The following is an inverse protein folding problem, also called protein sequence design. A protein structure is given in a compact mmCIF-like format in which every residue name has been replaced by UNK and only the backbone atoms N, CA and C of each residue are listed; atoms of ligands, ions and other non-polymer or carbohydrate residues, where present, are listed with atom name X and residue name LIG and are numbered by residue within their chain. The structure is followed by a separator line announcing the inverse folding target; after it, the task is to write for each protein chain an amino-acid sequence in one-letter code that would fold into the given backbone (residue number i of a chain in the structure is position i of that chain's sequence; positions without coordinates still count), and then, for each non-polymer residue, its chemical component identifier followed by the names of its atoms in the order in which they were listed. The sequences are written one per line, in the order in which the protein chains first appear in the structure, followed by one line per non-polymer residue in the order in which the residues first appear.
data_IF_431663253862
#
_entry.id   IF_431663253862
#
_cell.length_a   1.000
_cell.length_b   1.000
_cell.length_c   1.000
_cell.angle_alpha   90.00
_cell.angle_beta   90.00
_cell.angle_gamma   90.00
#
_symmetry.space_group_name_H-M   'P 1'
#
loop_
_entity.id
_entity.type
_entity.pdbx_description
1 polymer ?
#
# COMPACT_ATOMS: atom_id res chain seq x y z
N UNK A 1 3.66 26.91 18.48
CA UNK A 1 3.80 26.02 18.80
C UNK A 1 4.72 25.51 17.57
N UNK A 2 5.57 24.51 18.13
CA UNK A 2 6.92 24.21 17.68
C UNK A 2 6.16 22.43 17.24
N UNK A 3 5.77 22.92 15.77
CA UNK A 3 5.45 20.86 15.11
C UNK A 3 6.51 20.15 15.23
N UNK A 4 6.73 19.10 16.23
CA UNK A 4 7.84 17.98 16.32
C UNK A 4 8.29 17.51 14.77
N UNK A 5 9.19 17.07 14.90
CA UNK A 5 9.59 16.17 13.58
C UNK A 5 9.73 14.59 13.93
N UNK A 6 9.19 14.27 14.73
CA UNK A 6 9.25 12.97 15.85
C UNK A 6 8.71 11.90 14.91
N UNK A 7 9.21 11.05 14.75
CA UNK A 7 8.47 10.18 13.99
C UNK A 7 6.87 9.50 14.64
N UNK A 8 6.24 9.27 14.11
CA UNK A 8 4.49 8.98 14.31
C UNK A 8 4.64 7.35 14.14
N UNK A 9 4.06 6.33 15.19
CA UNK A 9 3.83 4.98 15.22
C UNK A 9 2.35 4.69 14.40
N UNK A 10 1.49 4.30 13.77
CA UNK A 10 0.65 4.05 13.40
C UNK A 10 0.69 2.32 13.65
N UNK A 11 -0.46 1.69 14.35
CA UNK A 11 -0.65 0.49 14.34
C UNK A 11 -2.10 0.16 13.93
N UNK A 12 -1.73 -0.92 13.01
CA UNK A 12 -3.15 -0.94 11.85
C UNK A 12 -3.71 -2.36 12.10
N UNK A 13 -4.88 -2.64 12.40
CA UNK A 13 -6.00 -4.31 12.28
C UNK A 13 -7.00 -3.36 11.98
N UNK A 14 -7.38 -3.59 10.36
CA UNK A 14 -8.94 -2.78 10.42
C UNK A 14 -9.09 -3.49 9.11
N UNK A 15 -10.95 -3.76 8.73
CA UNK A 15 -11.23 -4.51 7.93
C UNK A 15 -11.27 -3.29 6.07
N UNK A 16 -11.12 -1.76 6.76
CA UNK A 16 -11.02 -0.70 6.10
C UNK A 16 -12.40 0.07 6.45
N UNK A 17 -12.93 0.94 5.95
CA UNK A 17 -14.17 1.77 5.66
C UNK A 17 -14.57 3.00 4.78
N UNK A 18 -14.72 4.02 5.25
CA UNK A 18 -14.87 5.13 4.45
C UNK A 18 -13.93 5.70 3.45
N UNK A 19 -13.90 5.12 2.09
CA UNK A 19 -13.07 5.53 1.26
C UNK A 19 -12.61 7.26 1.49
N UNK A 20 -13.86 8.43 1.64
CA UNK A 20 -13.10 9.71 1.60
C UNK A 20 -12.47 9.83 3.09
N UNK A 21 -12.64 9.19 4.24
CA UNK A 21 -11.94 9.45 5.24
C UNK A 21 -10.71 9.18 5.31
N UNK A 22 -10.59 7.55 4.75
CA UNK A 22 -9.30 6.87 3.89
C UNK A 22 -8.26 7.78 3.15
N UNK A 23 -8.74 8.62 2.61
CA UNK A 23 -8.15 9.22 1.67
C UNK A 23 -7.57 10.57 2.35
N UNK A 24 -8.21 11.14 3.31
CA UNK A 24 -8.27 12.25 4.11
C UNK A 24 -7.06 11.89 4.99
N UNK A 25 -6.98 10.78 5.73
CA UNK A 25 -5.62 9.65 6.45
C UNK A 25 -4.06 9.95 5.39
N UNK A 26 -4.49 9.58 4.06
CA UNK A 26 -3.58 9.45 3.17
C UNK A 26 -2.56 10.76 3.11
N UNK A 27 -3.65 11.97 2.48
CA UNK A 27 -3.37 13.13 2.48
C UNK A 27 -2.49 13.68 3.78
N UNK A 28 -3.18 13.35 4.86
CA UNK A 28 -2.24 14.12 5.93
C UNK A 28 -0.89 13.07 6.09
N UNK A 29 -0.75 11.89 5.83
CA UNK A 29 0.43 10.85 6.17
C UNK A 29 1.46 11.57 4.66
N UNK A 30 1.08 11.95 3.89
CA UNK A 30 1.96 12.32 2.88
C UNK A 30 2.53 13.88 2.92
N UNK A 31 1.46 14.44 3.80
CA UNK A 31 1.66 15.82 3.75
C UNK A 31 2.83 16.33 5.33
N UNK A 32 2.82 15.25 5.97
CA UNK A 32 3.46 15.22 7.24
C UNK A 32 4.74 15.68 6.81
N UNK A 33 5.44 16.21 7.76
CA UNK A 33 7.51 16.47 7.74
C UNK A 33 7.70 15.24 8.31
N UNK A 34 7.03 14.61 9.56
CA UNK A 34 7.47 13.58 10.50
C UNK A 34 7.56 12.14 9.53
N UNK A 35 8.44 11.52 9.74
CA UNK A 35 8.09 10.12 9.58
C UNK A 35 6.85 9.46 10.04
N UNK A 36 5.96 8.48 9.74
CA UNK A 36 5.52 7.78 9.79
C UNK A 36 5.28 6.41 9.38
N UNK A 37 5.62 5.78 10.85
CA UNK A 37 5.85 4.43 10.61
C UNK A 37 4.50 3.55 10.44
N UNK A 38 4.47 2.86 9.55
CA UNK A 38 3.17 2.10 9.85
C UNK A 38 3.46 0.65 9.99
N UNK A 39 2.32 -0.35 10.85
CA UNK A 39 2.45 -1.41 11.18
C UNK A 39 1.20 -2.44 10.88
N UNK A 40 0.79 -3.22 9.94
CA UNK A 40 -0.04 -4.15 10.48
C UNK A 40 0.04 -4.99 11.41
N UNK A 41 -0.58 -5.61 12.39
CA UNK A 41 -1.05 -5.92 13.44
C UNK A 41 -1.33 -7.58 13.17
N UNK A 42 -2.21 -7.61 12.02
CA UNK A 42 -3.18 -8.66 11.22
C UNK A 42 -3.88 -8.50 9.99
N UNK A 43 -4.86 -7.81 9.73
CA UNK A 43 -5.32 -7.58 8.53
C UNK A 43 -5.49 -6.26 8.41
N UNK A 44 -5.42 -6.09 7.38
CA UNK A 44 -5.30 -4.50 6.60
C UNK A 44 -5.71 -4.16 5.44
N UNK A 45 -7.37 -4.71 5.68
CA UNK A 45 -8.13 -4.38 4.11
C UNK A 45 -8.66 -3.35 3.18
N UNK A 46 -8.62 -3.14 2.31
CA UNK A 46 -9.17 -1.95 1.86
C UNK A 46 -8.46 -0.47 1.78
N UNK A 47 -9.50 0.12 2.03
CA UNK A 47 -8.59 1.41 2.77
C UNK A 47 -7.36 1.36 3.90
N UNK A 48 -7.91 0.61 4.52
CA UNK A 48 -6.29 0.27 5.94
C UNK A 48 -5.12 -0.54 4.76
N UNK A 49 -5.35 -1.22 4.11
CA UNK A 49 -4.10 -1.79 3.21
C UNK A 49 -3.39 -0.22 2.84
N UNK A 50 -4.48 1.17 2.27
CA UNK A 50 -4.30 2.28 1.42
C UNK A 50 -2.90 2.56 2.32
N UNK A 51 -3.59 3.22 3.58
CA UNK A 51 -3.25 3.94 4.21
C UNK A 51 -1.74 3.06 5.08
N UNK A 52 -1.81 1.83 5.31
CA UNK A 52 -0.08 1.12 5.50
C UNK A 52 0.78 1.32 4.46
N UNK A 53 0.21 1.01 3.15
CA UNK A 53 0.88 1.27 2.12
C UNK A 53 1.61 2.82 2.21
N UNK A 54 0.69 4.16 2.57
CA UNK A 54 1.47 5.06 2.82
C UNK A 54 2.20 5.48 3.79
N UNK A 55 2.55 4.57 4.36
CA UNK A 55 3.32 4.63 5.29
C UNK A 55 4.71 5.52 4.89
N UNK A 56 5.60 5.84 5.57
CA UNK A 56 7.05 6.23 5.15
C UNK A 56 7.90 4.88 4.65
N UNK A 57 8.40 5.20 3.29
CA UNK A 57 9.39 4.06 2.95
C UNK A 57 10.46 4.15 3.36
N UNK A 58 10.59 2.50 3.92
CA UNK A 58 11.38 2.13 4.39
C UNK A 58 11.28 1.75 6.04
N UNK A 59 9.77 1.91 6.06
CA UNK A 59 9.00 1.89 7.77
C UNK A 59 7.63 1.64 7.52
N UNK A 60 7.35 0.67 6.16
CA UNK A 60 6.19 0.25 6.34
C UNK A 60 6.51 -1.36 6.70
N UNK A 61 5.69 -1.53 7.57
CA UNK A 61 6.13 -3.38 8.85
C UNK A 61 4.57 -4.24 8.49
N UNK A 62 4.72 -5.26 8.65
CA UNK A 62 3.49 -6.53 8.62
C UNK A 62 3.93 -7.55 9.35
N UNK A 63 3.65 -8.03 10.26
CA UNK A 63 3.74 -9.59 11.13
C UNK A 63 4.07 -10.10 10.04
N UNK A 64 4.54 -11.74 10.57
CA UNK A 64 4.39 -12.51 9.55
C UNK A 64 3.09 -12.90 9.18
N UNK A 65 2.01 -13.60 9.74
CA UNK A 65 0.96 -13.85 9.80
C UNK A 65 -0.09 -12.52 9.31
N UNK A 66 0.62 -11.67 9.10
CA UNK A 66 -0.20 -10.77 8.46
C UNK A 66 -0.98 -10.96 7.22
N UNK A 67 -1.99 -10.65 6.73
CA UNK A 67 -2.49 -9.78 5.03
C UNK A 67 -2.98 -8.70 5.13
N UNK A 68 -3.32 -8.48 3.72
CA UNK A 68 -3.58 -7.17 2.96
C UNK A 68 -4.52 -7.47 2.12
N UNK A 69 -5.97 -7.36 2.24
CA UNK A 69 -6.53 -7.01 1.25
C UNK A 69 -6.77 -5.65 0.58
N UNK A 70 -6.70 -5.94 -1.07
CA UNK A 70 -6.89 -4.82 -2.01
C UNK A 70 -8.40 -4.81 -2.45
N UNK A 71 -9.02 -4.43 -2.72
CA UNK A 71 -10.56 -4.77 -3.75
C UNK A 71 -10.87 -3.20 -3.96
N UNK A 72 -12.03 -3.23 -5.10
CA UNK A 72 -12.49 -2.06 -5.83
C UNK A 72 -12.95 -1.57 -4.62
N UNK A 73 -12.97 0.08 -4.88
CA UNK A 73 -13.80 0.67 -4.22
C UNK A 73 -15.20 0.63 -5.18
N UNK A 74 -16.28 0.07 -3.98
CA UNK A 74 -17.48 -0.01 -4.13
C UNK A 74 -18.37 1.27 -3.75
N UNK A 75 -19.12 1.38 -4.77
CA UNK A 75 -20.29 2.22 -5.38
C UNK A 75 -21.93 1.90 -4.94
N UNK A 76 -22.68 2.42 -4.12
CA UNK A 76 -23.86 2.18 -4.17
C UNK A 76 -24.91 2.11 -5.81
N UNK A 77 -24.65 1.60 -6.46
CA UNK A 77 -25.86 1.74 -7.40
C UNK A 77 -27.46 1.62 -7.69
N UNK A 78 -28.06 2.46 -7.26
CA UNK A 78 -29.24 2.81 -7.25
C UNK A 78 -29.75 4.69 -8.25
N UNK A 79 -30.80 4.38 -9.46
CA UNK A 79 -31.35 5.44 -9.44
C UNK A 79 -31.64 5.25 -11.19
N UNK A 80 -31.98 6.42 -11.81
CA UNK A 80 -32.22 6.05 -13.28
C UNK A 80 -31.34 6.61 -14.39
N UNK A 81 -31.31 5.83 -15.38
CA UNK A 81 -30.22 5.60 -16.63
C UNK A 81 -28.82 6.71 -15.96
N UNK A 82 -29.58 7.94 -16.23
CA UNK A 82 -28.47 9.35 -16.39
C UNK A 82 -27.68 8.95 -14.83
N UNK A 83 -28.33 8.96 -13.55
CA UNK A 83 -27.73 8.64 -12.10
C UNK A 83 -26.90 7.34 -12.32
N UNK A 84 -27.19 6.35 -12.79
CA UNK A 84 -26.79 5.04 -13.32
C UNK A 84 -25.38 5.94 -13.88
N UNK A 85 -25.45 6.51 -15.27
CA UNK A 85 -24.22 6.85 -15.63
C UNK A 85 -23.30 7.58 -14.78
N UNK A 86 -23.31 8.34 -14.64
CA UNK A 86 -22.96 9.62 -13.63
C UNK A 86 -22.36 8.71 -12.46
N UNK A 87 -23.08 7.99 -11.91
CA UNK A 87 -22.16 7.14 -10.57
C UNK A 87 -21.04 5.63 -11.28
N UNK A 88 -21.38 5.18 -12.24
CA UNK A 88 -20.41 4.87 -13.25
C UNK A 88 -19.20 5.58 -13.46
N UNK A 89 -19.36 6.78 -14.11
CA UNK A 89 -17.68 7.54 -14.15
C UNK A 89 -17.21 7.81 -12.63
N UNK A 90 -18.54 8.05 -11.58
CA UNK A 90 -17.35 8.06 -10.31
C UNK A 90 -16.84 6.97 -9.84
N UNK A 91 -17.41 6.40 -9.50
CA UNK A 91 -16.57 4.88 -9.58
C UNK A 91 -15.51 4.72 -10.07
N UNK A 92 -15.62 4.79 -11.61
CA UNK A 92 -14.24 4.83 -12.40
C UNK A 92 -13.26 5.87 -11.56
N UNK A 93 -13.47 6.51 -11.61
CA UNK A 93 -12.49 7.88 -11.43
C UNK A 93 -11.91 7.80 -10.12
N UNK A 94 -12.72 7.02 -9.45
CA UNK A 94 -12.17 6.69 -7.69
C UNK A 94 -11.49 4.95 -7.48
N UNK A 95 -11.64 4.61 -8.78
CA UNK A 95 -10.78 3.72 -9.12
C UNK A 95 -9.71 3.78 -9.57
N UNK A 96 -9.23 4.76 -10.58
CA UNK A 96 -8.66 4.81 -11.34
C UNK A 96 -7.51 5.50 -10.05
N UNK A 97 -8.06 6.60 -9.00
CA UNK A 97 -7.49 7.63 -8.45
C UNK A 97 -6.79 6.54 -7.24
N UNK A 98 -7.31 5.67 -6.73
CA UNK A 98 -7.38 4.50 -5.86
C UNK A 98 -5.48 3.40 -6.62
N UNK A 99 -5.85 3.14 -7.46
CA UNK A 99 -5.45 2.50 -8.49
C UNK A 99 -3.73 3.22 -8.39
N UNK A 100 -3.73 4.42 -8.96
CA UNK A 100 -2.28 5.16 -9.15
C UNK A 100 -2.01 5.38 -7.89
N UNK A 101 -2.45 5.64 -6.74
CA UNK A 101 -2.17 5.77 -5.35
C UNK A 101 -1.27 4.65 -5.14
N UNK A 102 -1.64 3.27 -4.79
CA UNK A 102 -1.06 2.08 -4.26
C UNK A 102 0.08 2.00 -5.51
N UNK A 103 -0.12 2.23 -7.03
CA UNK A 103 0.75 2.21 -8.14
C UNK A 103 2.11 3.06 -7.08
N UNK A 104 2.11 4.43 -7.18
CA UNK A 104 2.85 5.41 -6.73
C UNK A 104 3.81 4.60 -5.55
N UNK A 105 2.76 4.47 -4.46
CA UNK A 105 3.21 3.93 -3.37
C UNK A 105 4.19 2.98 -3.14
N UNK A 106 3.71 1.49 -4.32
CA UNK A 106 4.43 0.19 -4.32
C UNK A 106 5.59 0.38 -5.13
N UNK A 107 5.96 1.31 -6.20
CA UNK A 107 6.76 1.74 -6.99
C UNK A 107 7.91 2.35 -5.75
N UNK A 108 7.60 2.86 -5.55
CA UNK A 108 8.87 3.76 -3.74
C UNK A 108 9.67 2.89 -3.32
N UNK A 109 8.57 1.52 -2.89
CA UNK A 109 8.97 0.52 -1.92
C UNK A 109 10.37 -0.29 -3.26
N UNK A 110 9.52 -1.14 -4.23
CA UNK A 110 10.56 -1.58 -4.92
C UNK A 110 11.66 -0.66 -5.37
N UNK A 111 12.00 0.44 -5.30
CA UNK A 111 12.94 1.70 -6.08
C UNK A 111 13.81 1.29 -4.67
N UNK A 112 13.37 1.34 -3.44
CA UNK A 112 14.56 1.22 -2.21
C UNK A 112 15.24 0.06 -2.10
N UNK A 113 13.78 -1.11 -2.36
CA UNK A 113 14.50 -2.13 -2.06
C UNK A 113 15.40 -2.83 -3.31
N UNK A 114 15.54 -2.59 -4.49
CA UNK A 114 16.59 -2.43 -5.46
C UNK A 114 17.73 -2.22 -4.81
N UNK A 115 17.82 -0.41 -4.64
CA UNK A 115 18.81 0.17 -4.06
C UNK A 115 19.23 -0.66 -2.68
N UNK A 116 18.94 -1.38 -2.26
CA UNK A 116 19.65 -2.04 -1.10
C UNK A 116 20.03 -3.48 -1.48
N UNK A 117 19.29 -3.90 -2.37
CA UNK A 117 19.69 -5.07 -3.06
C UNK A 117 20.92 -5.18 -3.83
N UNK A 118 21.41 -3.80 -4.49
CA UNK A 118 22.53 -3.20 -5.72
C UNK A 118 23.90 -3.09 -4.43
N UNK A 119 23.14 -1.77 -3.55
CA UNK A 119 24.56 -2.38 -2.71
C UNK A 119 24.91 -3.37 -1.74
N UNK A 120 24.41 -4.49 -1.57
CA UNK A 120 24.61 -5.72 -1.05
C UNK A 120 25.08 -6.71 -2.28
N UNK A 121 24.97 -6.46 -3.19
CA UNK A 121 25.35 -7.32 -4.09
C UNK A 121 26.88 -6.83 -4.79
N UNK A 122 27.27 -5.29 -4.95
CA UNK A 122 28.15 -5.22 -4.84
C UNK A 122 29.02 -4.92 -3.69
N UNK A 123 28.99 -5.55 -2.25
CA UNK A 123 29.64 -5.58 -0.92
C UNK A 123 30.23 -7.20 -1.35
N UNK A 124 29.32 -8.22 -2.12
CA UNK A 124 29.74 -9.29 -2.36
C UNK A 124 29.94 -9.86 -3.29
N UNK A 125 31.48 -9.98 -3.50
CA UNK A 125 31.56 -10.67 -5.15
C UNK A 125 30.87 -12.23 -5.16
N UNK A 126 30.30 -12.28 -6.18
CA UNK A 126 30.49 -13.63 -7.00
C UNK A 126 29.25 -14.77 -6.32
N UNK A 127 27.66 -14.45 -7.29
CA UNK A 127 26.99 -15.49 -7.53
C UNK A 127 25.80 -14.57 -8.55
N UNK A 128 25.65 -14.73 -10.14
CA UNK A 128 25.00 -14.25 -10.93
C UNK A 128 23.59 -15.66 -9.91
N UNK A 129 22.37 -15.43 -10.32
CA UNK A 129 21.47 -15.91 -10.26
C UNK A 129 20.09 -14.87 -10.72
N UNK A 130 19.23 -15.24 -11.46
CA UNK A 130 17.83 -15.50 -11.94
C UNK A 130 17.27 -13.63 -12.11
N UNK A 131 17.22 -13.31 -12.88
CA UNK A 131 16.42 -12.62 -13.48
C UNK A 131 15.08 -12.91 -12.66
N UNK A 132 14.67 -13.36 -12.13
CA UNK A 132 13.20 -13.55 -11.47
C UNK A 132 12.46 -12.46 -12.04
N UNK A 133 11.52 -12.25 -13.28
CA UNK A 133 10.79 -11.71 -13.71
C UNK A 133 9.84 -11.22 -13.13
N UNK A 134 9.96 -10.06 -12.45
CA UNK A 134 9.17 -9.49 -11.04
C UNK A 134 7.73 -8.99 -11.51
N UNK A 135 6.61 -9.85 -11.76
CA UNK A 135 5.90 -9.69 -12.43
C UNK A 135 5.26 -7.81 -11.54
N UNK A 136 5.74 -7.08 -12.22
CA UNK A 136 5.38 -5.59 -11.73
C UNK A 136 4.09 -5.64 -11.45
N UNK A 137 3.36 -5.58 -9.97
CA UNK A 137 2.36 -5.55 -9.56
C UNK A 137 1.64 -4.04 -10.14
N UNK A 138 0.71 -4.35 -11.64
CA UNK A 138 -0.17 -2.90 -11.63
C UNK A 138 -1.15 -3.16 -11.35
N UNK A 139 -1.78 -2.07 -10.12
CA UNK A 139 -2.82 -2.16 -9.46
C UNK A 139 -4.32 -1.74 -10.39
N UNK A 140 -4.00 -1.59 -11.64
CA UNK A 140 -5.09 -1.48 -12.84
C UNK A 140 -5.57 -2.69 -13.14
N UNK A 141 -4.90 -3.85 -12.77
CA UNK A 141 -5.77 -5.24 -12.88
C UNK A 141 -6.39 -5.87 -11.89
N UNK A 142 -7.27 -5.25 -10.73
CA UNK A 142 -7.93 -5.30 -9.72
C UNK A 142 -9.50 -4.96 -10.25
N UNK A 143 -9.70 -6.32 -10.58
CA UNK A 143 -11.05 -6.52 -11.25
C UNK A 143 -11.85 -7.52 -9.78
N UNK A 144 -10.62 -7.59 -9.33
CA UNK A 144 -11.22 -8.80 -8.34
C UNK A 144 -10.69 -8.81 -6.40
N UNK A 145 -11.25 -8.77 -5.66
CA UNK A 145 -10.48 -8.52 -4.37
C UNK A 145 -9.02 -9.45 -4.93
N UNK A 146 -8.20 -8.89 -3.89
CA UNK A 146 -6.65 -10.01 -3.64
C UNK A 146 -6.21 -9.53 -2.06
N UNK A 147 -6.46 -10.88 -1.90
CA UNK A 147 -5.61 -11.06 -0.53
C UNK A 147 -4.37 -11.36 -0.41
N UNK A 148 -3.32 -10.60 0.16
CA UNK A 148 -1.85 -10.86 0.07
C UNK A 148 -1.26 -11.06 1.46
N UNK A 149 -0.10 -12.02 1.31
CA UNK A 149 0.33 -12.34 2.44
C UNK A 149 1.20 -11.23 2.61
N UNK A 150 2.32 -11.12 4.04
CA UNK A 150 3.02 -9.65 4.37
C UNK A 150 4.28 -10.09 3.21
N UNK A 151 4.24 -11.85 2.90
CA UNK A 151 5.34 -11.86 2.05
C UNK A 151 5.38 -11.96 1.04
N UNK A 152 4.44 -12.03 0.30
CA UNK A 152 3.55 -11.26 -1.22
C UNK A 152 3.19 -9.61 -1.32
N UNK A 153 2.95 -9.05 -0.40
CA UNK A 153 2.98 -7.36 -0.11
C UNK A 153 4.01 -6.99 0.30
N UNK A 154 5.10 -7.50 0.85
CA UNK A 154 6.63 -6.86 0.24
C UNK A 154 7.36 -7.10 -0.96
N UNK A 155 7.23 -8.18 -1.80
CA UNK A 155 7.40 -8.66 -2.90
C UNK A 155 6.69 -7.29 -4.21
N UNK A 156 5.47 -6.95 -3.73
CA UNK A 156 5.09 -6.41 -4.37
C UNK A 156 5.58 -4.68 -4.18
N UNK A 157 5.91 -4.41 -3.06
CA UNK A 157 6.24 -2.92 -2.47
C UNK A 157 5.51 -2.60 -1.88
N UNK A 158 4.37 -2.66 -1.33
CA UNK A 158 3.13 -2.79 -0.84
C UNK A 158 3.68 -2.26 0.68
N UNK A 159 4.55 -2.83 1.46
CA UNK A 159 5.33 -2.84 2.81
C UNK A 159 6.74 -2.80 2.35
N UNK A 160 7.82 -3.17 3.48
CA UNK A 160 9.40 -3.14 3.44
C UNK A 160 9.82 -4.04 4.38
N UNK A 161 8.95 -3.96 5.88
CA UNK A 161 9.60 -5.15 6.05
C UNK A 161 8.44 -6.52 7.08
N UNK A 162 8.88 -7.58 7.30
CA UNK A 162 8.14 -8.30 8.53
C UNK A 162 8.55 -8.64 9.12
N UNK A 163 7.94 -8.44 10.41
CA UNK A 163 8.49 -8.55 11.68
C UNK A 163 7.80 -10.33 11.78
N UNK A 164 8.87 -11.20 12.70
CA UNK A 164 8.70 -11.94 12.62
C UNK A 164 8.69 -12.38 14.13
N UNK A 165 7.57 -13.74 14.75
CA UNK A 165 8.09 -13.76 16.00
C UNK A 165 9.65 -14.28 16.23
N UNK A 166 9.85 -13.82 17.78
CA UNK A 166 10.43 -14.08 18.78
C UNK A 166 10.82 -15.92 19.18
#
# INVERSE_FOLDING_TARGET
RKITRDPFLLLLNSPGGSLSAGLALVDVLQGLHSPVFTINLGVCASVASLILTAGTVGHRYSIEGGSLLLHQPTGCLAGTRTELQEDRREVKRLHDCVSSLYNSFAARGRSLRRKREDLQSSSSSSSLSSSSSSRVFQFNEIYRDQILSSKEAQMYGLIDHIILPD
#
